data_IF_093978292820
#
_entry.id   IF_093978292820
#
_cell.length_a   1.000
_cell.length_b   1.000
_cell.length_c   1.000
_cell.angle_alpha   90.00
_cell.angle_beta   90.00
_cell.angle_gamma   90.00
#
_symmetry.space_group_name_H-M   'P 1'
#
loop_
_entity.id
_entity.type
_entity.pdbx_description
1 polymer ?
#
# COMPACT_ATOMS: atom_id res chain seq x y z
N UNK A 1 15.09 11.73 9.50
CA UNK A 1 14.33 11.68 8.33
C UNK A 1 15.73 10.10 7.90
N UNK A 2 14.59 9.37 7.55
CA UNK A 2 15.43 7.94 7.63
C UNK A 2 15.30 7.82 6.08
N UNK A 3 16.94 7.02 5.98
CA UNK A 3 17.29 7.44 4.47
C UNK A 3 16.89 5.89 4.04
N UNK A 4 16.00 6.07 2.87
CA UNK A 4 15.03 5.24 1.71
C UNK A 4 16.11 5.20 1.27
N UNK A 5 17.52 4.68 1.22
CA UNK A 5 18.55 4.85 -0.36
C UNK A 5 17.72 4.57 -1.77
N UNK A 6 17.98 5.28 -2.59
CA UNK A 6 18.25 5.26 -4.06
C UNK A 6 17.99 4.25 -4.58
N UNK A 7 16.76 3.17 -4.30
CA UNK A 7 16.86 1.98 -5.48
C UNK A 7 15.40 3.01 -5.73
N UNK A 8 15.59 3.38 -7.19
CA UNK A 8 14.09 4.28 -8.05
C UNK A 8 13.55 2.56 -7.83
N UNK A 9 12.09 3.12 -7.04
CA UNK A 9 11.07 2.30 -7.17
C UNK A 9 10.51 2.19 -8.34
N UNK A 10 10.41 1.22 -9.56
CA UNK A 10 9.87 1.07 -10.75
C UNK A 10 8.27 0.99 -10.49
N UNK A 11 7.68 1.71 -11.59
CA UNK A 11 6.26 1.74 -11.41
C UNK A 11 5.80 0.01 -11.94
N UNK A 12 4.84 -0.12 -10.92
CA UNK A 12 4.31 -1.59 -11.02
C UNK A 12 2.55 -1.67 -11.18
N UNK A 13 2.18 -2.88 -11.74
CA UNK A 13 0.73 -3.12 -11.45
C UNK A 13 0.51 -3.64 -10.02
N UNK A 14 -1.06 -3.51 -9.85
CA UNK A 14 -1.24 -3.89 -8.43
C UNK A 14 -0.72 -5.33 -8.15
N UNK A 15 -0.80 -6.54 -9.20
CA UNK A 15 -0.35 -7.47 -9.01
C UNK A 15 0.80 -8.20 -8.59
N UNK A 16 2.14 -6.57 -8.85
CA UNK A 16 3.45 -7.12 -8.95
C UNK A 16 3.93 -5.70 -8.27
N UNK A 17 3.00 -5.24 -7.64
CA UNK A 17 3.69 -3.97 -6.76
C UNK A 17 4.11 -4.41 -5.08
N UNK A 18 4.96 -3.84 -4.59
CA UNK A 18 5.73 -4.27 -3.28
C UNK A 18 5.50 -3.26 -2.47
N UNK A 19 4.90 -1.85 -3.10
CA UNK A 19 4.89 -0.45 -2.67
C UNK A 19 3.98 0.24 -2.97
N UNK A 20 3.23 1.12 -2.03
CA UNK A 20 2.77 2.40 -2.47
C UNK A 20 2.70 3.43 -1.67
N UNK A 21 3.03 4.30 -2.71
CA UNK A 21 3.20 6.16 -2.40
C UNK A 21 1.69 6.39 -2.00
N UNK A 22 1.51 7.23 -0.87
CA UNK A 22 0.30 7.94 -0.86
C UNK A 22 0.31 8.82 -1.57
N UNK A 23 -0.23 9.68 -2.58
CA UNK A 23 -0.24 10.46 -3.04
C UNK A 23 -1.74 12.17 -2.95
N UNK A 24 -2.35 11.42 -2.65
CA UNK A 24 -3.60 12.07 -1.54
C UNK A 24 -4.26 10.79 -0.67
N UNK A 25 -4.67 11.17 0.17
CA UNK A 25 -5.74 10.71 1.45
C UNK A 25 -6.99 11.38 1.51
N UNK A 26 -7.64 10.29 1.57
CA UNK A 26 -8.99 10.61 2.10
C UNK A 26 -9.16 10.31 3.70
N UNK A 27 -10.33 11.27 4.29
CA UNK A 27 -10.51 11.10 5.53
C UNK A 27 -10.89 9.73 5.93
N UNK A 28 -10.17 9.41 7.07
CA UNK A 28 -10.72 7.94 7.58
C UNK A 28 -9.26 6.88 7.48
N UNK A 29 -8.49 7.14 6.35
CA UNK A 29 -7.51 6.28 6.34
C UNK A 29 -6.26 7.31 6.98
N UNK A 30 -6.10 6.48 7.85
CA UNK A 30 -4.37 7.01 8.94
C UNK A 30 -3.07 6.86 7.96
N UNK A 31 -3.26 7.39 6.81
CA UNK A 31 -2.47 7.56 5.89
C UNK A 31 -1.08 9.39 5.99
N UNK A 32 0.12 9.08 5.79
CA UNK A 32 0.52 10.24 5.69
C UNK A 32 0.79 10.38 3.92
N UNK A 33 0.37 11.28 3.37
CA UNK A 33 0.76 11.73 2.33
C UNK A 33 2.25 12.24 1.67
N UNK A 34 2.88 11.58 0.81
CA UNK A 34 3.64 11.51 0.27
C UNK A 34 4.51 10.38 0.72
N UNK A 35 4.53 9.79 1.96
CA UNK A 35 5.18 8.29 2.74
C UNK A 35 5.02 6.79 1.42
N UNK A 36 5.76 6.03 1.43
CA UNK A 36 5.78 4.99 1.03
C UNK A 36 6.03 3.85 2.00
N UNK A 37 4.53 3.35 1.66
CA UNK A 37 4.06 1.99 2.42
C UNK A 37 4.46 0.61 1.84
N UNK A 38 4.66 -0.31 2.44
CA UNK A 38 5.25 -1.91 1.84
C UNK A 38 3.71 -2.46 1.80
N UNK A 39 3.62 -2.78 0.56
CA UNK A 39 2.10 -4.05 -0.04
C UNK A 39 2.52 -5.01 0.85
N UNK A 40 1.82 -5.81 1.64
CA UNK A 40 1.13 -6.80 2.35
C UNK A 40 -0.28 -7.50 1.32
N UNK A 41 0.01 -8.86 1.93
CA UNK A 41 -1.01 -9.54 1.26
C UNK A 41 -1.62 -10.67 2.47
N UNK A 42 -2.52 -10.58 2.28
CA UNK A 42 -3.76 -11.73 3.48
C UNK A 42 -4.02 -12.47 2.71
N UNK A 43 -4.04 -13.99 2.68
CA UNK A 43 -4.67 -15.27 1.85
C UNK A 43 -5.44 -15.66 2.58
N UNK A 44 -6.10 -15.38 3.90
CA UNK A 44 -6.88 -16.01 4.73
C UNK A 44 -8.42 -16.64 4.17
N UNK A 45 -8.77 -15.82 2.93
CA UNK A 45 -10.19 -16.05 2.29
C UNK A 45 -9.77 -16.44 0.74
N UNK A 46 -8.64 -17.64 0.41
CA UNK A 46 -8.82 -17.61 -0.90
C UNK A 46 -9.86 -17.81 -1.82
N UNK A 47 -11.01 -18.19 -1.34
CA UNK A 47 -12.17 -17.96 -2.40
C UNK A 47 -13.10 -16.89 -2.60
N UNK A 48 -12.16 -15.95 -2.06
CA UNK A 48 -12.80 -14.36 -2.38
C UNK A 48 -12.10 -13.73 -3.09
N UNK A 49 -10.64 -14.28 -2.70
CA UNK A 49 -8.97 -13.25 -3.45
C UNK A 49 -8.29 -14.17 -3.54
N UNK A 50 -8.43 -14.42 -5.19
CA UNK A 50 -7.33 -15.15 -5.91
C UNK A 50 -6.13 -14.69 -5.51
N UNK A 51 -5.78 -13.79 -5.48
CA UNK A 51 -4.09 -13.34 -5.62
C UNK A 51 -3.99 -12.36 -4.12
N UNK A 52 -4.71 -12.96 -2.97
CA UNK A 52 -4.70 -12.50 -1.73
C UNK A 52 -5.43 -11.12 -1.55
N UNK A 53 -5.95 -10.96 -0.53
CA UNK A 53 -6.38 -9.32 -0.11
C UNK A 53 -4.89 -8.45 0.05
N UNK A 54 -4.97 -7.38 -0.60
CA UNK A 54 -3.78 -6.25 -0.11
C UNK A 54 -4.55 -5.25 0.51
N UNK A 55 -2.97 -5.07 1.47
CA UNK A 55 -3.26 -4.30 2.72
C UNK A 55 -1.95 -3.21 3.42
N UNK A 56 -2.07 -2.66 3.70
CA UNK A 56 -0.65 -1.78 4.26
C UNK A 56 -0.53 -1.70 5.89
N UNK A 57 0.11 -1.90 6.51
CA UNK A 57 0.63 -1.36 7.71
C UNK A 57 0.24 0.58 7.97
N UNK A 58 -1.16 1.18 8.72
CA UNK A 58 -1.30 1.82 8.78
C UNK A 58 -0.25 3.25 9.52
N UNK A 59 -0.06 4.41 10.05
CA UNK A 59 0.48 5.07 10.56
C UNK A 59 0.45 4.70 12.15
N UNK A 60 -1.35 4.23 12.60
CA UNK A 60 -1.42 3.58 13.97
C UNK A 60 -1.66 2.12 14.53
N UNK A 61 -0.52 1.23 13.04
CA UNK A 61 -0.37 0.02 13.29
C UNK A 61 -1.22 -0.73 13.24
N UNK A 62 -2.28 -0.36 12.24
CA UNK A 62 -3.93 -1.13 11.85
C UNK A 62 -3.79 -1.34 10.18
N UNK A 63 -4.17 -2.96 9.91
CA UNK A 63 -4.07 -3.39 8.78
C UNK A 63 -5.18 -2.35 7.91
N UNK A 64 -4.82 -1.95 6.57
CA UNK A 64 -5.68 -0.65 6.04
C UNK A 64 -5.53 -1.84 4.61
N UNK A 65 -7.04 -1.96 4.61
CA UNK A 65 -7.28 -3.02 3.33
C UNK A 65 -7.87 -1.84 2.02
N UNK A 66 -8.37 -0.69 2.49
CA UNK A 66 -9.27 0.52 1.74
C UNK A 66 -8.54 1.45 0.75
N UNK A 67 -7.16 1.10 0.97
CA UNK A 67 -6.23 2.30 1.01
C UNK A 67 -6.12 2.51 -0.80
N UNK A 68 -6.03 0.94 -1.80
CA UNK A 68 -6.20 1.16 -2.92
C UNK A 68 -7.49 1.96 -3.95
N UNK A 69 -8.33 1.79 -3.06
CA UNK A 69 -10.01 2.23 -2.93
C UNK A 69 -10.32 3.22 -2.52
N UNK A 70 -9.42 4.22 -1.80
CA UNK A 70 -9.97 5.47 -0.76
C UNK A 70 -8.77 6.08 -1.41
N UNK A 71 -7.91 6.50 -1.33
CA UNK A 71 -6.75 7.07 -1.63
C UNK A 71 -6.23 7.19 -2.71
N UNK A 72 -5.90 8.38 -2.94
CA UNK A 72 -5.03 8.29 -4.80
C UNK A 72 -3.47 7.98 -4.27
N UNK A 73 -3.18 6.97 -5.14
CA UNK A 73 -1.95 5.83 -4.69
C UNK A 73 -1.06 5.70 -6.47
N UNK A 74 0.17 5.70 -5.86
CA UNK A 74 1.08 5.31 -6.80
C UNK A 74 1.62 3.88 -6.10
N UNK A 75 2.25 2.84 -7.17
CA UNK A 75 2.43 1.47 -7.11
C UNK A 75 3.87 1.54 -7.38
N UNK A 76 4.68 0.42 -6.57
CA UNK A 76 6.10 0.41 -7.01
C UNK A 76 6.19 -1.13 -6.86
N UNK A 77 7.55 -1.30 -7.37
CA UNK A 77 8.16 -2.75 -7.17
C UNK A 77 9.64 -2.61 -6.56
#
# INVERSE_FOLDING_TARGET
MSAYNNKLLSPATEDDAQYVCIKCSKHGCKVTVGRIYRLERNYNNPQLFVGGEIYIVDDEQKDNYSILMLCQTVLYK
#
